data_IF_978055519615
#
_entry.id   IF_978055519615
#
_cell.length_a   1.000
_cell.length_b   1.000
_cell.length_c   1.000
_cell.angle_alpha   90.00
_cell.angle_beta   90.00
_cell.angle_gamma   90.00
#
_symmetry.space_group_name_H-M   'P 1'
#
loop_
_entity.id
_entity.type
_entity.pdbx_description
1 polymer ?
#
# COMPACT_ATOMS: atom_id res chain seq x y z
N UNK A 1 3.60 0.93 -4.07
CA UNK A 1 2.27 0.45 -5.37
C UNK A 1 0.59 -0.21 -4.52
N UNK A 2 -0.10 0.24 -5.28
CA UNK A 2 -1.30 -0.30 -4.66
C UNK A 2 -1.37 -1.03 -6.38
N UNK A 3 -2.76 -2.25 -6.11
CA UNK A 3 -3.06 -3.08 -6.67
C UNK A 3 -4.70 -3.28 -6.26
N UNK A 4 -5.73 -2.31 -7.24
CA UNK A 4 -6.91 -2.29 -6.86
C UNK A 4 -7.90 -3.36 -7.14
N UNK A 5 -8.73 -3.86 -6.51
CA UNK A 5 -9.41 -5.15 -6.72
C UNK A 5 -11.04 -4.37 -6.47
N UNK A 6 -12.25 -4.52 -7.08
CA UNK A 6 -13.42 -4.54 -6.69
C UNK A 6 -14.04 -6.12 -6.51
N UNK A 7 -15.23 -5.46 -5.39
CA UNK A 7 -16.06 -6.84 -5.40
C UNK A 7 -17.00 -6.64 -6.49
N UNK A 8 -16.96 -7.78 -7.43
CA UNK A 8 -17.73 -8.11 -8.35
C UNK A 8 -18.91 -9.18 -8.15
N UNK A 9 -19.39 -9.39 -6.87
CA UNK A 9 -20.53 -10.04 -6.67
C UNK A 9 -21.48 -9.02 -6.12
N UNK A 10 -20.92 -7.68 -5.41
CA UNK A 10 -22.37 -6.77 -4.72
C UNK A 10 -22.01 -5.95 -6.55
N UNK A 11 -21.31 -5.65 -6.82
CA UNK A 11 -21.04 -4.27 -7.58
C UNK A 11 -20.47 -4.88 -9.03
N UNK A 12 -21.67 -4.36 -10.00
CA UNK A 12 -21.16 -4.06 -11.51
C UNK A 12 -19.94 -3.83 -12.06
N UNK A 13 -19.81 -2.86 -11.78
CA UNK A 13 -18.20 -2.41 -12.06
C UNK A 13 -17.83 -1.22 -10.98
N UNK A 14 -16.44 -1.16 -11.47
CA UNK A 14 -15.32 -0.75 -10.36
C UNK A 14 -15.78 0.84 -9.84
N UNK A 15 -16.52 1.81 -10.51
CA UNK A 15 -17.29 2.67 -10.40
C UNK A 15 -17.87 2.81 -9.37
N UNK A 16 -19.28 2.18 -9.46
CA UNK A 16 -19.79 1.80 -8.44
C UNK A 16 -19.45 1.23 -7.06
N UNK A 17 -18.47 0.57 -7.24
CA UNK A 17 -18.41 -0.26 -6.30
C UNK A 17 -16.97 0.86 -5.53
N UNK A 18 -16.77 1.70 -6.07
CA UNK A 18 -15.90 2.76 -5.47
C UNK A 18 -16.89 3.42 -4.45
N UNK A 19 -17.90 3.85 -4.90
CA UNK A 19 -18.83 4.42 -3.41
C UNK A 19 -19.85 3.85 -2.66
N UNK A 20 -19.81 2.37 -2.60
CA UNK A 20 -20.34 1.27 -2.08
C UNK A 20 -19.50 1.12 -0.84
N UNK A 21 -20.03 0.58 -0.02
CA UNK A 21 -19.44 -0.34 1.32
C UNK A 21 -19.41 -1.80 1.01
N UNK A 22 -18.12 -2.09 1.47
CA UNK A 22 -16.86 -2.82 1.43
C UNK A 22 -16.62 -3.20 -0.75
N UNK A 23 -17.05 -2.06 -1.21
CA UNK A 23 -16.71 -1.73 -2.42
C UNK A 23 -15.69 -2.19 -2.91
N UNK A 24 -14.36 -1.84 -2.46
CA UNK A 24 -12.65 -1.76 -2.49
C UNK A 24 -12.20 -2.98 -1.61
N UNK A 25 -10.95 -3.72 -2.61
CA UNK A 25 -10.01 -3.92 -1.50
C UNK A 25 -8.63 -3.64 -2.18
N UNK A 26 -7.94 -2.93 -1.17
CA UNK A 26 -6.24 -2.67 -2.02
C UNK A 26 -5.24 -3.56 -1.31
N UNK A 27 -4.56 -3.75 -2.37
CA UNK A 27 -3.42 -4.49 -1.90
C UNK A 27 -2.15 -4.14 -2.04
N UNK A 28 -1.56 -3.45 -0.84
CA UNK A 28 -0.53 -2.28 -0.83
C UNK A 28 1.47 -3.28 -0.27
N UNK A 29 1.93 -2.97 -1.45
CA UNK A 29 3.27 -2.95 -1.44
C UNK A 29 3.98 -1.78 -1.26
N UNK A 30 5.01 -1.75 -0.17
CA UNK A 30 6.20 -0.92 -0.08
C UNK A 30 7.11 -1.19 -1.12
N UNK A 31 7.32 -0.33 -1.33
CA UNK A 31 8.84 -0.06 -2.33
C UNK A 31 9.91 0.41 -1.73
N UNK A 32 11.01 -0.68 -2.04
CA UNK A 32 12.15 0.30 -1.24
C UNK A 32 13.51 0.08 -2.25
N UNK A 33 14.50 0.71 -2.06
CA UNK A 33 15.88 1.17 -3.12
C UNK A 33 16.66 0.34 -3.01
N UNK A 34 16.61 -1.06 -3.35
CA UNK A 34 18.24 -1.84 -2.81
C UNK A 34 19.06 -2.34 -4.16
N UNK A 35 19.90 -3.03 -2.99
CA UNK A 35 20.61 -3.73 -4.24
C UNK A 35 20.28 -5.33 -4.81
N UNK A 36 19.08 -5.90 -4.36
CA UNK A 36 18.78 -7.22 -5.10
C UNK A 36 17.54 -6.70 -5.53
N UNK A 37 17.69 -6.21 -6.96
CA UNK A 37 16.32 -6.15 -7.88
C UNK A 37 15.24 -7.00 -8.23
N UNK A 38 14.28 -6.24 -7.91
CA UNK A 38 13.11 -7.60 -8.60
C UNK A 38 12.63 -7.24 -9.87
N UNK A 39 12.92 -8.28 -10.45
CA UNK A 39 12.81 -8.19 -12.31
C UNK A 39 11.66 -7.43 -12.31
N UNK A 40 10.42 -7.71 -11.86
CA UNK A 40 9.10 -7.62 -12.39
C UNK A 40 8.87 -5.99 -12.59
N UNK A 41 9.37 -4.97 -11.81
CA UNK A 41 9.02 -3.88 -12.23
C UNK A 41 9.83 -3.26 -12.76
N UNK A 42 10.67 -4.42 -13.93
CA UNK A 42 11.22 -4.30 -15.21
C UNK A 42 10.89 -3.28 -16.48
N UNK A 43 9.96 -4.55 -16.55
CA UNK A 43 9.11 -4.39 -17.35
C UNK A 43 7.77 -2.63 -17.35
N UNK A 44 7.95 -2.54 -16.33
CA UNK A 44 6.63 -1.34 -16.21
C UNK A 44 7.98 0.14 -16.40
N UNK A 45 9.25 -0.35 -15.63
CA UNK A 45 9.84 1.34 -15.59
C UNK A 45 10.30 0.87 -17.13
N UNK A 46 10.91 0.34 -18.02
CA UNK A 46 11.40 0.27 -19.21
C UNK A 46 10.36 1.40 -20.07
N UNK A 47 9.20 1.42 -19.72
CA UNK A 47 8.27 1.44 -20.51
C UNK A 47 7.58 3.12 -19.92
N UNK A 48 8.16 3.83 -19.34
CA UNK A 48 7.59 5.24 -18.61
C UNK A 48 8.77 5.84 -19.68
N UNK A 49 9.89 5.86 -19.78
CA UNK A 49 10.54 6.83 -20.79
C UNK A 49 9.09 7.69 -22.28
N UNK A 50 8.19 6.91 -22.20
CA UNK A 50 7.16 6.87 -23.55
C UNK A 50 5.67 7.70 -22.63
N UNK A 51 5.64 7.66 -21.16
CA UNK A 51 5.10 8.39 -20.66
C UNK A 51 4.94 9.46 -19.47
N UNK A 52 6.25 10.17 -20.30
CA UNK A 52 6.51 11.33 -19.39
C UNK A 52 5.46 12.45 -19.15
N UNK A 53 4.08 12.58 -19.75
CA UNK A 53 3.20 13.53 -19.81
C UNK A 53 1.61 13.03 -19.81
N UNK A 54 0.72 13.71 -19.35
CA UNK A 54 -0.40 13.51 -18.61
C UNK A 54 -1.02 12.91 -20.19
N UNK A 55 -1.58 11.96 -20.10
CA UNK A 55 -2.62 11.40 -21.46
C UNK A 55 -1.90 10.05 -22.41
N UNK A 56 -0.47 10.57 -22.09
CA UNK A 56 -0.32 9.25 -22.73
C UNK A 56 -0.03 7.95 -22.47
N UNK A 57 -0.05 7.01 -23.08
CA UNK A 57 -0.58 5.45 -23.11
C UNK A 57 0.45 4.91 -24.12
N UNK A 58 0.97 3.32 -22.86
CA UNK A 58 2.06 2.79 -23.83
C UNK A 58 1.50 1.72 -23.13
N UNK A 59 1.65 0.17 -23.82
CA UNK A 59 1.39 -1.22 -24.22
C UNK A 59 2.45 -1.82 -22.96
N UNK A 60 1.94 -2.47 -21.95
CA UNK A 60 2.81 -3.15 -21.14
C UNK A 60 2.66 -4.67 -21.40
N UNK A 61 4.29 -5.64 -22.29
CA UNK A 61 3.42 -7.14 -22.84
C UNK A 61 4.15 -7.60 -21.25
N UNK A 62 3.87 -8.95 -21.20
CA UNK A 62 4.42 -9.49 -20.52
C UNK A 62 4.26 -9.34 -18.67
N UNK A 63 3.70 -9.16 -18.49
CA UNK A 63 3.62 -8.48 -16.66
C UNK A 63 2.92 -9.83 -16.23
N UNK A 64 3.17 -10.38 -15.37
CA UNK A 64 2.41 -10.96 -14.23
C UNK A 64 2.24 -10.49 -12.84
N UNK A 65 0.99 -10.36 -12.72
CA UNK A 65 0.77 -10.19 -11.21
C UNK A 65 1.07 -10.39 -9.87
N UNK A 66 1.19 -11.84 -10.07
CA UNK A 66 2.01 -12.89 -8.85
C UNK A 66 3.48 -12.12 -8.93
N UNK A 67 4.31 -11.66 -10.25
CA UNK A 67 5.59 -11.72 -10.17
C UNK A 67 5.45 -10.09 -8.96
N UNK A 68 4.81 -9.30 -9.56
CA UNK A 68 5.00 -7.99 -9.02
C UNK A 68 4.47 -7.92 -7.53
N UNK A 69 4.22 -8.89 -6.82
CA UNK A 69 3.47 -9.52 -5.44
C UNK A 69 5.06 -9.68 -4.81
N UNK A 70 5.39 -9.34 -3.52
CA UNK A 70 6.34 -9.90 -2.83
C UNK A 70 6.19 -11.38 -2.67
N UNK A 71 7.20 -12.37 -2.42
CA UNK A 71 6.33 -13.76 -2.07
C UNK A 71 6.34 -13.37 -0.33
N UNK A 72 5.48 -13.19 0.32
CA UNK A 72 5.28 -13.32 1.71
C UNK A 72 3.63 -13.63 2.02
N UNK A 73 3.15 -14.03 2.70
CA UNK A 73 1.80 -14.47 3.67
C UNK A 73 1.58 -13.17 4.46
N UNK A 74 2.71 -12.74 5.02
CA UNK A 74 2.27 -12.17 6.13
C UNK A 74 1.80 -10.59 5.67
N UNK A 75 0.38 -9.62 6.32
CA UNK A 75 -0.02 -8.77 6.08
C UNK A 75 -0.57 -8.03 6.93
N UNK A 76 -1.13 -6.88 7.33
CA UNK A 76 -1.93 -6.10 8.04
C UNK A 76 -3.30 -5.49 7.44
N UNK A 77 -4.10 -5.43 7.99
CA UNK A 77 -5.46 -5.14 7.20
C UNK A 77 -6.16 -4.23 7.91
N UNK A 78 -7.53 -3.87 7.56
CA UNK A 78 -7.73 -2.48 8.38
C UNK A 78 -8.63 -1.66 7.03
N UNK A 79 -9.96 -1.40 7.81
CA UNK A 79 -10.88 -0.38 6.97
C UNK A 79 -10.81 0.72 6.60
N UNK A 80 -10.63 1.75 5.28
CA UNK A 80 -10.15 2.89 5.39
C UNK A 80 -10.79 3.70 3.93
N UNK A 81 -10.17 4.41 3.61
CA UNK A 81 -10.56 5.17 2.59
C UNK A 81 -9.66 5.31 1.57
N UNK A 82 -10.13 5.31 -0.05
CA UNK A 82 -9.05 6.05 -1.58
C UNK A 82 -8.27 7.40 -0.64
N UNK A 83 -7.26 6.89 -1.13
CA UNK A 83 -5.92 7.85 -0.78
C UNK A 83 -5.93 9.37 -1.80
N UNK A 84 -6.69 9.14 -2.93
CA UNK A 84 -7.20 9.93 -3.93
C UNK A 84 -8.27 10.83 -3.87
N UNK A 85 -8.70 12.18 -4.38
CA UNK A 85 -9.75 12.53 -4.24
C UNK A 85 -11.11 11.88 -4.54
N UNK A 86 -12.11 12.05 -4.16
CA UNK A 86 -13.32 11.25 -3.34
C UNK A 86 -13.50 10.71 -2.07
N UNK A 87 -12.47 10.62 -1.44
CA UNK A 87 -11.85 10.57 -0.37
C UNK A 87 -13.06 8.67 0.08
N UNK A 88 -13.63 8.13 -0.40
CA UNK A 88 -14.65 7.29 0.05
C UNK A 88 -14.00 6.04 1.29
N UNK A 89 -15.01 6.28 2.50
CA UNK A 89 -14.38 5.19 3.36
C UNK A 89 -14.85 3.86 2.91
N UNK A 90 -14.64 3.05 1.64
CA UNK A 90 -15.14 2.10 1.22
C UNK A 90 -14.14 0.68 0.79
N UNK A 91 -12.80 0.80 1.27
CA UNK A 91 -11.97 0.28 1.06
C UNK A 91 -11.24 -0.04 2.03
N UNK A 92 -11.19 -1.93 1.87
CA UNK A 92 -10.55 -2.95 2.79
C UNK A 92 -9.19 -2.75 2.68
N UNK A 93 -8.01 -2.21 3.33
CA UNK A 93 -6.55 -2.48 2.79
C UNK A 93 -5.69 -3.43 3.27
N UNK A 94 -4.84 -3.82 2.34
CA UNK A 94 -3.99 -4.93 2.47
C UNK A 94 -2.85 -4.76 3.07
N UNK A 95 -1.58 -4.58 3.50
CA UNK A 95 -0.50 -3.94 3.57
C UNK A 95 0.36 -5.14 3.50
N UNK A 96 1.03 -5.94 2.73
CA UNK A 96 1.77 -6.89 2.56
C UNK A 96 3.42 -6.32 3.52
N UNK A 97 3.99 -6.96 4.32
CA UNK A 97 4.59 -7.00 5.20
C UNK A 97 6.24 -7.51 4.76
N UNK A 98 6.37 -7.45 3.66
CA UNK A 98 7.62 -7.42 2.64
C UNK A 98 7.23 -6.76 1.56
N UNK A 99 8.89 -5.47 1.27
CA UNK A 99 8.38 -4.47 0.34
C UNK A 99 8.95 -5.22 -0.99
N UNK A 100 8.73 -4.68 -2.17
CA UNK A 100 9.52 -4.87 -3.20
C UNK A 100 10.68 -4.03 -3.61
N UNK A 101 11.61 -4.29 -4.12
CA UNK A 101 12.79 -3.91 -4.16
C UNK A 101 13.05 -3.80 -5.52
N UNK A 102 13.71 -2.48 -6.09
CA UNK A 102 13.65 -1.65 -7.01
C UNK A 102 15.21 -0.79 -6.97
N UNK A 103 15.77 -0.88 -8.28
CA UNK A 103 17.11 0.06 -8.70
C UNK A 103 16.72 1.24 -8.21
N UNK A 104 17.76 2.07 -8.24
CA UNK A 104 17.57 3.56 -7.89
C UNK A 104 17.27 4.00 -9.55
N UNK A 105 18.00 3.44 -10.44
CA UNK A 105 17.61 4.07 -11.91
C UNK A 105 15.97 3.89 -12.28
N UNK A 106 15.47 3.19 -11.76
CA UNK A 106 14.15 2.52 -11.87
C UNK A 106 13.35 3.52 -11.33
N UNK A 107 13.86 3.69 -9.67
CA UNK A 107 13.27 5.10 -9.14
C UNK A 107 13.18 6.45 -9.66
N UNK A 108 14.47 6.85 -10.27
CA UNK A 108 14.92 7.83 -10.90
C UNK A 108 13.49 7.44 -12.49
N UNK A 109 13.48 6.89 -13.18
CA UNK A 109 12.16 6.50 -14.16
C UNK A 109 11.25 6.94 -13.91
N UNK A 110 10.46 6.88 -12.59
CA UNK A 110 9.01 7.28 -11.72
C UNK A 110 9.37 8.89 -11.47
N UNK A 111 10.29 9.73 -11.29
CA UNK A 111 11.07 10.93 -10.92
C UNK A 111 10.90 11.67 -12.34
N UNK A 112 11.05 11.49 -13.74
CA UNK A 112 10.86 12.24 -14.51
C UNK A 112 9.77 12.72 -14.98
N UNK A 113 8.64 11.77 -14.28
CA UNK A 113 7.29 12.06 -14.67
C UNK A 113 6.52 13.73 -14.45
N UNK A 114 5.45 14.05 -15.61
CA UNK A 114 4.96 15.29 -15.39
C UNK A 114 3.21 15.16 -15.01
N UNK A 115 3.23 16.04 -14.39
CA UNK A 115 1.55 16.11 -14.01
C UNK A 115 0.60 17.16 -15.34
N UNK A 116 1.40 17.43 -16.10
CA UNK A 116 0.74 18.27 -16.91
C UNK A 116 1.27 17.58 -18.41
N UNK A 117 0.33 18.23 -19.53
CA UNK A 117 0.52 17.60 -21.12
C UNK A 117 1.80 18.33 -21.55
N UNK A 118 2.06 17.45 -22.59
CA UNK A 118 3.06 17.84 -23.60
C UNK A 118 3.20 19.63 -23.73
N UNK A 119 2.02 20.61 -23.76
CA UNK A 119 1.88 21.98 -24.28
C UNK A 119 1.83 22.54 -22.76
N UNK A 120 1.71 21.97 -21.75
CA UNK A 120 1.79 22.63 -20.41
C UNK A 120 2.94 23.01 -19.53
N UNK A 121 3.25 24.17 -18.49
CA UNK A 121 4.26 23.89 -17.93
C UNK A 121 4.40 22.84 -17.10
N UNK A 122 5.57 22.14 -17.16
CA UNK A 122 5.78 21.01 -16.62
C UNK A 122 6.18 20.95 -15.26
N UNK A 123 4.71 20.69 -14.51
CA UNK A 123 4.97 20.27 -12.93
C UNK A 123 5.33 18.93 -12.55
N UNK A 124 6.90 18.33 -12.04
CA UNK A 124 6.92 16.91 -11.18
C UNK A 124 6.26 16.43 -10.53
N UNK A 125 5.77 15.29 -11.26
CA UNK A 125 4.91 13.82 -10.42
C UNK A 125 5.59 13.70 -9.02
N UNK A 126 6.80 14.29 -8.98
CA UNK A 126 7.22 13.51 -7.45
C UNK A 126 6.32 13.61 -6.06
N UNK A 127 5.56 14.22 -6.02
CA UNK A 127 4.42 14.02 -4.64
C UNK A 127 3.09 14.08 -5.08
N UNK A 128 2.97 12.57 -5.07
CA UNK A 128 1.72 11.97 -5.36
C UNK A 128 1.59 11.30 -4.20
N UNK A 129 1.22 11.61 -2.79
CA UNK A 129 1.03 10.81 -1.75
C UNK A 129 0.45 11.50 -0.86
N UNK A 130 -0.56 10.81 -0.08
CA UNK A 130 -1.50 11.80 1.13
C UNK A 130 -0.92 11.50 2.26
N UNK A 131 -0.93 12.87 3.13
CA UNK A 131 -0.43 12.43 4.28
C UNK A 131 -0.96 11.19 5.85
N UNK A 132 -0.26 11.18 6.44
CA UNK A 132 -1.12 10.62 7.23
C UNK A 132 -2.19 10.33 8.04
N UNK A 133 -3.02 9.76 7.81
CA UNK A 133 -4.60 10.13 8.51
C UNK A 133 -4.33 9.62 10.07
N UNK A 134 -4.68 10.14 10.77
CA UNK A 134 -5.06 9.32 12.43
C UNK A 134 -5.73 8.10 12.10
N UNK A 135 -5.62 7.11 13.35
CA UNK A 135 -6.30 5.97 13.35
C UNK A 135 -7.92 5.87 13.92
N UNK A 136 -7.98 7.33 14.20
CA UNK A 136 -9.85 7.19 15.07
C UNK A 136 -9.93 5.98 15.29
N UNK A 137 -9.45 5.08 16.34
CA UNK A 137 -9.96 3.95 17.08
C UNK A 137 -10.29 2.57 16.04
N UNK A 138 -9.88 2.64 14.68
CA UNK A 138 -10.25 1.62 14.35
C UNK A 138 -9.32 0.22 14.59
N UNK A 139 -9.87 -0.74 14.10
CA UNK A 139 -9.14 -1.96 14.51
C UNK A 139 -8.54 -2.48 13.51
N UNK A 140 -6.90 -2.48 13.84
CA UNK A 140 -5.97 -2.89 12.97
C UNK A 140 -5.57 -4.86 12.98
N UNK A 141 -5.53 -5.17 11.76
CA UNK A 141 -5.62 -6.62 12.19
C UNK A 141 -4.08 -7.33 11.61
N UNK A 142 -3.93 -8.12 11.65
CA UNK A 142 -2.41 -8.95 11.27
C UNK A 142 -2.86 -10.32 11.54
N UNK A 143 -2.05 -11.17 10.63
CA UNK A 143 -1.48 -12.42 10.50
C UNK A 143 0.01 -12.67 10.54
N UNK A 144 0.98 -11.17 10.95
CA UNK A 144 2.37 -11.62 11.64
C UNK A 144 2.56 -12.11 12.70
N UNK A 145 2.90 -12.85 13.23
CA UNK A 145 3.09 -13.57 14.30
C UNK A 145 4.45 -12.68 15.74
N UNK A 146 3.85 -11.43 16.02
CA UNK A 146 4.80 -10.41 16.55
C UNK A 146 5.59 -11.34 17.79
N UNK A 147 4.92 -12.79 18.11
CA UNK A 147 5.20 -13.72 19.30
C UNK A 147 6.25 -14.83 19.22
N UNK A 148 6.99 -14.64 17.86
CA UNK A 148 7.95 -15.27 17.26
C UNK A 148 8.69 -14.10 18.10
N UNK A 149 9.41 -14.95 19.56
CA UNK A 149 10.51 -14.51 19.69
C UNK A 149 12.16 -14.55 19.19
N UNK A 150 12.64 -13.75 18.52
CA UNK A 150 14.21 -14.05 18.42
C UNK A 150 14.61 -14.16 19.87
N UNK A 151 15.21 -15.66 19.83
CA UNK A 151 15.79 -15.84 21.21
C UNK A 151 17.10 -14.71 21.99
N UNK A 152 17.08 -13.64 21.72
CA UNK A 152 17.77 -12.37 21.85
C UNK A 152 17.18 -11.23 22.85
N UNK A 153 15.93 -11.56 23.62
CA UNK A 153 16.30 -10.91 24.46
C UNK A 153 15.08 -11.34 25.67
N UNK A 154 15.65 -11.42 26.85
CA UNK A 154 15.58 -12.40 28.13
C UNK A 154 14.67 -10.83 28.53
N UNK A 155 13.50 -10.62 28.82
CA UNK A 155 12.77 -9.86 29.79
C UNK A 155 11.60 -10.41 29.96
N UNK A 156 11.13 -11.03 31.04
CA UNK A 156 10.15 -11.44 31.47
C UNK A 156 9.43 -10.63 32.12
N UNK A 157 8.12 -10.36 31.59
CA UNK A 157 7.53 -8.99 32.18
C UNK A 157 6.85 -9.02 33.21
N UNK A 158 7.27 -8.64 34.30
CA UNK A 158 6.38 -8.95 35.66
C UNK A 158 5.61 -7.93 35.54
N UNK A 159 4.28 -7.94 35.37
CA UNK A 159 3.18 -7.50 35.39
C UNK A 159 2.84 -7.42 36.97
N UNK A 160 2.27 -6.28 37.39
CA UNK A 160 1.49 -5.65 39.25
C UNK A 160 0.17 -5.38 38.35
N UNK A 161 -0.38 -6.21 38.50
CA UNK A 161 -2.09 -4.90 38.59
C UNK A 161 -2.50 -4.89 40.42
N UNK A 162 -1.75 -3.07 40.18
CA UNK A 162 -2.43 -2.66 41.57
C UNK A 162 -4.28 -2.29 41.43
N UNK A 163 -4.74 -3.19 42.29
CA UNK A 163 -6.22 -2.71 42.12
C UNK A 163 -6.66 -1.83 42.87
N UNK A 164 -7.20 -0.64 42.62
CA UNK A 164 -7.58 0.88 43.34
C UNK A 164 -8.43 0.91 44.42
N UNK A 165 -7.67 0.45 45.35
CA UNK A 165 -8.36 0.27 46.75
C UNK A 165 -9.76 1.48 47.25
N UNK A 166 -10.42 2.02 46.50
CA UNK A 166 -11.75 2.83 46.71
C UNK A 166 -12.82 2.01 46.04
N UNK A 167 -11.96 0.66 45.43
CA UNK A 167 -13.35 -0.27 45.11
C UNK A 167 -13.13 -1.55 45.66
N UNK A 168 -12.37 -2.17 46.91
CA UNK A 168 -12.43 -2.74 48.08
C UNK A 168 -13.41 -2.13 49.00
N UNK A 169 -14.77 -2.62 48.99
CA UNK A 169 -15.45 -2.08 50.20
C UNK A 169 -16.22 -4.00 50.37
N UNK A 170 -15.84 -4.31 51.73
CA UNK A 170 -15.79 -5.70 51.90
C UNK A 170 -17.60 -5.14 52.62
#
# INVERSE_FOLDING_TARGET
MHVIAYNSELYKNLSDATRGVKGLAIIAVFIEVGKEIDKSFYYISKELQWLQYKGSMTMVRDISLAHLLPKTSEYVTYEGSLTQPGCYETVTWVLLNKPMRISKDQLSALRVLYKGRDNEPGMSLESNSRPLMPLNHRVVRTNINTHKRTRLCSMERDMFYQVNSRYLRA
#
